data_IF_350101149023
#
_entry.id   IF_350101149023
#
_cell.length_a   1.000
_cell.length_b   1.000
_cell.length_c   1.000
_cell.angle_alpha   90.00
_cell.angle_beta   90.00
_cell.angle_gamma   90.00
#
_symmetry.space_group_name_H-M   'P 1'
#
loop_
_entity.id
_entity.type
_entity.pdbx_description
1 polymer ?
#
# COMPACT_ATOMS: atom_id res chain seq x y z
N UNK A 1 0.87 -14.13 -8.47
CA UNK A 1 0.11 -14.55 -7.35
C UNK A 1 0.38 -16.22 -6.83
N UNK A 2 0.59 -16.12 -5.59
CA UNK A 2 0.82 -17.92 -4.49
C UNK A 2 -0.28 -17.54 -3.76
N UNK A 3 -0.76 -19.03 -3.55
CA UNK A 3 -2.02 -18.89 -2.52
C UNK A 3 -1.57 -18.49 -1.31
N UNK A 4 -2.13 -17.66 -0.76
CA UNK A 4 -1.77 -16.83 0.62
C UNK A 4 -1.35 -15.51 0.64
N UNK A 5 -1.13 -15.07 -0.54
CA UNK A 5 -0.71 -13.58 -1.12
C UNK A 5 -1.57 -12.69 -0.34
N UNK A 6 -3.08 -12.73 -0.57
CA UNK A 6 -3.96 -11.79 0.20
C UNK A 6 -3.65 -11.93 1.61
N UNK A 7 -3.29 -12.52 2.37
CA UNK A 7 -3.77 -12.93 3.68
C UNK A 7 -2.23 -12.14 4.20
N UNK A 8 -1.10 -12.53 3.33
CA UNK A 8 0.18 -12.02 3.55
C UNK A 8 0.22 -10.25 3.37
N UNK A 9 -0.07 -9.68 2.51
CA UNK A 9 -0.29 -8.25 2.01
C UNK A 9 -1.50 -7.66 2.96
N UNK A 10 -2.45 -8.24 3.70
CA UNK A 10 -3.27 -7.70 4.38
C UNK A 10 -2.80 -8.11 6.08
N UNK A 11 -2.21 -8.69 6.21
CA UNK A 11 -0.85 -8.69 7.52
C UNK A 11 0.19 -7.68 7.63
N UNK A 12 0.90 -7.47 6.66
CA UNK A 12 1.71 -6.78 6.71
C UNK A 12 1.63 -5.28 6.05
N UNK A 13 -0.17 -4.84 5.80
CA UNK A 13 -0.80 -3.46 5.80
C UNK A 13 -0.82 -3.25 7.59
N UNK A 14 -1.61 -4.18 7.78
CA UNK A 14 -2.03 -4.12 9.60
C UNK A 14 -0.74 -3.83 10.63
N UNK A 15 0.29 -4.64 10.19
CA UNK A 15 1.80 -4.86 11.21
C UNK A 15 2.33 -3.23 10.83
N UNK A 16 2.09 -2.62 9.28
CA UNK A 16 2.35 -1.68 9.48
C UNK A 16 1.77 -0.04 9.91
N UNK A 17 0.00 -0.62 10.02
CA UNK A 17 -0.79 0.48 10.43
C UNK A 17 -0.90 0.48 11.98
N UNK A 18 -0.10 -0.56 12.42
CA UNK A 18 -0.13 -1.02 14.50
C UNK A 18 0.97 -0.15 14.78
N UNK A 19 1.92 0.43 13.77
CA UNK A 19 2.83 1.41 14.50
C UNK A 19 2.82 2.78 14.70
N UNK A 20 2.68 3.01 15.61
CA UNK A 20 2.37 4.73 15.99
C UNK A 20 3.54 5.67 15.53
N UNK A 21 3.29 7.03 14.78
CA UNK A 21 4.36 7.87 14.12
C UNK A 21 4.64 7.37 12.94
N UNK A 22 4.06 6.58 12.03
CA UNK A 22 4.54 6.20 10.83
C UNK A 22 3.89 6.75 9.96
N UNK A 23 4.36 7.71 8.60
CA UNK A 23 4.52 8.28 7.98
C UNK A 23 4.61 7.91 6.18
N UNK A 24 3.55 8.12 5.86
CA UNK A 24 4.14 7.48 4.40
C UNK A 24 4.25 8.15 3.10
N UNK A 25 5.67 7.93 2.23
CA UNK A 25 6.30 7.15 1.60
C UNK A 25 7.23 6.78 3.57
N UNK A 26 7.42 5.98 3.81
CA UNK A 26 8.43 5.18 5.59
C UNK A 26 10.00 5.59 4.82
N UNK A 27 10.62 6.59 5.12
CA UNK A 27 11.83 6.45 4.56
C UNK A 27 12.94 5.24 4.87
N UNK A 28 12.25 4.76 6.34
CA UNK A 28 12.90 3.39 6.68
C UNK A 28 12.74 2.60 6.06
N UNK A 29 11.30 2.05 5.27
CA UNK A 29 11.53 1.01 4.31
C UNK A 29 11.87 0.99 2.93
N UNK A 30 13.63 0.67 2.84
CA UNK A 30 13.66 0.70 1.19
C UNK A 30 13.68 -0.63 0.56
N UNK A 31 13.20 -2.06 1.01
CA UNK A 31 13.26 -3.04 0.66
C UNK A 31 11.42 -3.36 0.20
N UNK A 32 11.23 -3.56 -0.96
CA UNK A 32 10.15 -4.09 -1.63
C UNK A 32 8.85 -4.92 -0.68
N UNK A 33 9.53 -5.81 -0.30
CA UNK A 33 9.23 -7.11 0.72
C UNK A 33 8.38 -6.47 1.67
N UNK A 34 9.00 -5.43 2.58
CA UNK A 34 8.57 -4.71 3.58
C UNK A 34 7.51 -3.50 3.53
N UNK A 35 7.91 -2.65 2.28
CA UNK A 35 6.67 -1.53 2.18
C UNK A 35 5.42 -2.03 1.83
N UNK A 36 4.40 -1.04 2.83
CA UNK A 36 3.05 -1.33 3.20
C UNK A 36 2.69 -0.54 1.72
N UNK A 37 2.83 -0.36 1.02
CA UNK A 37 2.48 0.20 -0.46
C UNK A 37 2.53 -1.20 -1.28
N UNK A 38 3.88 -2.11 -1.51
CA UNK A 38 3.66 -2.93 -2.18
C UNK A 38 2.77 -4.20 -1.85
N UNK A 39 2.42 -3.89 -0.61
CA UNK A 39 1.47 -5.12 -0.31
C UNK A 39 0.14 -4.48 -0.82
N UNK A 40 0.04 -3.05 -0.50
CA UNK A 40 -1.49 -2.61 -0.82
C UNK A 40 -1.55 -2.65 -2.40
N UNK A 41 -0.71 -2.46 -3.01
CA UNK A 41 -0.28 -2.68 -4.97
C UNK A 41 -1.28 -4.22 -5.00
N UNK A 42 -0.60 -5.30 -3.88
CA UNK A 42 -0.70 -6.65 -4.51
C UNK A 42 -2.45 -6.59 -4.53
N UNK A 43 -3.09 -6.12 -3.45
CA UNK A 43 -4.44 -6.30 -3.05
C UNK A 43 -5.62 -5.81 -3.99
N UNK A 44 -4.76 -4.76 -4.43
CA UNK A 44 -5.62 -3.91 -5.96
C UNK A 44 -5.26 -5.21 -6.66
N UNK A 45 -4.43 -5.94 -7.31
CA UNK A 45 -4.50 -6.89 -8.25
C UNK A 45 -5.40 -7.97 -8.17
N UNK A 46 -5.17 -8.32 -7.17
CA UNK A 46 -6.08 -9.30 -6.54
C UNK A 46 -7.56 -8.88 -6.62
N UNK A 47 -7.99 -7.71 -6.53
CA UNK A 47 -9.21 -7.33 -6.27
C UNK A 47 -9.65 -7.24 -8.10
N UNK A 48 -8.69 -7.12 -9.26
CA UNK A 48 -8.72 -6.64 -10.44
C UNK A 48 -9.00 -8.55 -10.91
N UNK A 49 -8.84 -9.56 -10.26
CA UNK A 49 -9.32 -10.75 -10.91
C UNK A 49 -10.11 -11.50 -10.21
N UNK A 50 -10.93 -10.80 -8.23
CA UNK A 50 -12.13 -11.85 -8.29
C UNK A 50 -13.13 -11.46 -8.50
N UNK A 51 -13.86 -12.84 -8.31
CA UNK A 51 -15.28 -12.39 -8.79
C UNK A 51 -16.54 -11.41 -7.85
N UNK A 52 -17.61 -10.93 -7.95
CA UNK A 52 -18.23 -9.90 -7.34
C UNK A 52 -18.13 -9.98 -6.16
N UNK A 53 -18.99 -11.28 -5.66
CA UNK A 53 -18.77 -11.33 -3.78
C UNK A 53 -17.51 -11.17 -3.23
N UNK A 54 -16.67 -12.11 -3.77
CA UNK A 54 -14.91 -12.05 -2.82
C UNK A 54 -14.45 -10.55 -2.92
N UNK A 55 -14.85 -9.97 -4.23
CA UNK A 55 -14.37 -8.68 -4.73
C UNK A 55 -14.62 -7.40 -3.73
N UNK A 56 -16.26 -7.64 -3.16
CA UNK A 56 -17.07 -6.77 -2.43
C UNK A 56 -16.40 -7.20 -0.98
N UNK A 57 -15.98 -8.41 -0.67
CA UNK A 57 -15.83 -8.54 0.75
C UNK A 57 -14.26 -8.00 0.80
N UNK A 58 -13.25 -8.18 0.26
CA UNK A 58 -12.13 -8.00 0.34
C UNK A 58 -11.72 -6.35 0.07
N UNK A 59 -12.36 -5.88 -1.04
CA UNK A 59 -12.43 -4.32 -1.24
C UNK A 59 -13.25 -2.98 -0.36
N UNK A 60 -14.24 -4.25 0.89
CA UNK A 60 -14.53 -3.36 2.19
C UNK A 60 -13.17 -3.24 3.00
N UNK A 61 -12.45 -4.36 3.35
CA UNK A 61 -10.95 -4.44 3.97
C UNK A 61 -9.88 -3.38 3.73
N UNK A 62 -9.87 -3.43 2.18
CA UNK A 62 -8.95 -2.83 1.58
C UNK A 62 -9.48 -1.13 1.43
N UNK A 63 -10.81 -0.72 1.39
CA UNK A 63 -11.12 0.56 1.32
C UNK A 63 -10.53 1.47 2.78
N UNK A 64 -10.81 0.55 4.18
CA UNK A 64 -10.14 1.02 5.25
C UNK A 64 -8.72 1.08 5.62
N UNK A 65 -8.28 -0.18 5.23
CA UNK A 65 -6.62 0.44 4.58
C UNK A 65 -6.46 1.77 4.00
N UNK A 66 -6.75 1.92 3.27
CA UNK A 66 -6.63 3.19 1.96
C UNK A 66 -7.45 4.09 3.12
N UNK A 67 -7.75 4.54 3.64
CA UNK A 67 -8.32 5.61 4.70
C UNK A 67 -7.43 5.59 5.83
N UNK A 68 -6.45 4.78 6.64
CA UNK A 68 -5.58 4.86 7.33
C UNK A 68 -4.66 5.17 6.69
N UNK A 69 -3.80 4.90 5.36
CA UNK A 69 -2.65 5.23 4.69
C UNK A 69 -3.01 6.65 3.86
N UNK A 70 -4.05 7.19 3.99
CA UNK A 70 -4.77 8.83 3.63
C UNK A 70 -4.59 9.65 4.83
N UNK A 71 -4.58 8.81 5.72
CA UNK A 71 -4.13 10.12 7.31
C UNK A 71 -2.83 10.27 7.50
N UNK A 72 -2.06 8.98 6.73
CA UNK A 72 -0.61 9.22 7.21
C UNK A 72 0.21 9.74 6.17
N UNK A 73 -0.07 9.37 4.94
CA UNK A 73 0.40 10.01 3.88
C UNK A 73 0.67 11.69 3.97
N UNK A 74 2.12 11.92 3.83
CA UNK A 74 2.71 13.12 4.11
C UNK A 74 2.80 13.64 2.74
N UNK A 75 2.51 15.10 2.38
CA UNK A 75 3.08 15.18 1.35
C UNK A 75 4.85 15.04 0.99
N UNK A 76 5.20 14.45 -0.07
CA UNK A 76 6.47 14.36 -0.31
C UNK A 76 7.04 15.33 -0.45
N UNK A 77 8.12 16.23 -0.16
CA UNK A 77 8.48 17.33 -1.48
C UNK A 77 9.55 16.63 -2.15
N UNK A 78 9.76 17.33 -3.82
CA UNK A 78 10.07 16.31 -4.79
C UNK A 78 11.25 15.84 -4.96
N UNK A 79 12.36 15.95 -3.97
CA UNK A 79 13.79 15.60 -3.93
C UNK A 79 13.96 14.29 -3.22
N UNK A 80 12.66 13.88 -2.15
CA UNK A 80 12.61 12.37 -1.41
C UNK A 80 12.28 11.50 -2.41
N UNK A 81 11.21 11.90 -3.39
CA UNK A 81 10.89 11.49 -4.51
C UNK A 81 12.34 10.53 -5.17
N UNK A 82 12.65 11.16 -5.50
CA UNK A 82 13.94 10.81 -6.72
C UNK A 82 15.13 9.89 -5.79
N UNK A 83 15.27 9.85 -4.32
CA UNK A 83 16.20 9.38 -3.96
C UNK A 83 15.88 7.85 -3.49
N UNK A 84 14.29 8.12 -3.71
CA UNK A 84 14.44 6.32 -2.95
C UNK A 84 14.11 5.50 -4.23
N UNK A 85 14.56 3.83 -4.34
CA UNK A 85 14.33 3.07 -5.14
C UNK A 85 13.15 2.61 -5.87
N UNK A 86 12.42 3.87 -5.78
CA UNK A 86 10.94 3.68 -5.89
C UNK A 86 10.83 3.07 -8.11
N UNK A 87 10.02 2.38 -8.00
CA UNK A 87 9.79 2.13 -9.46
C UNK A 87 8.41 2.59 -9.05
N UNK A 88 7.79 3.75 -10.29
CA UNK A 88 6.67 4.05 -10.21
C UNK A 88 5.21 3.48 -10.79
N UNK A 89 5.26 1.84 -10.14
CA UNK A 89 4.23 1.08 -10.94
C UNK A 89 3.40 1.24 -9.58
N UNK A 90 2.13 1.60 -9.53
CA UNK A 90 1.31 1.23 -7.75
C UNK A 90 0.46 2.57 -8.31
N UNK A 91 -0.63 1.88 -7.85
CA UNK A 91 -1.92 3.41 -7.73
C UNK A 91 -1.56 3.93 -6.75
N UNK A 92 -1.22 3.84 -5.56
CA UNK A 92 -0.95 4.45 -4.68
C UNK A 92 0.46 5.68 -4.28
N UNK A 93 1.53 4.75 -5.24
CA UNK A 93 2.60 5.61 -5.44
C UNK A 93 2.43 6.83 -6.46
N UNK A 94 1.89 6.30 -7.56
CA UNK A 94 1.13 7.63 -8.06
C UNK A 94 0.00 8.97 -7.85
N UNK A 95 -0.78 8.48 -6.88
CA UNK A 95 -1.53 9.34 -5.72
C UNK A 95 0.19 10.44 -5.48
N UNK A 96 0.68 10.02 -4.72
CA UNK A 96 1.84 10.52 -4.27
C UNK A 96 2.45 11.40 -5.17
N UNK A 97 2.38 11.20 -6.78
CA UNK A 97 2.85 12.17 -7.47
C UNK A 97 2.30 13.39 -8.01
N UNK A 98 0.98 13.15 -7.80
CA UNK A 98 -0.15 14.07 -8.57
C UNK A 98 -0.46 14.88 -7.79
N UNK A 99 -0.03 15.33 -6.24
CA UNK A 99 0.05 16.20 -5.51
C UNK A 99 0.97 17.05 -4.81
#
# INVERSE_FOLDING_TARGET
MWPGAVAAALAECRWYLGQPGRVLPDPVMGCDCCDPLVARDCLEDVLLWLPRGARADLGRLVARLDAEFDRRAVSLSSHLMLATPFSACGYWRQRFMEN
#
